data_IF_742810243500
#
_entry.id   IF_742810243500
#
_cell.length_a   1.000
_cell.length_b   1.000
_cell.length_c   1.000
_cell.angle_alpha   90.00
_cell.angle_beta   90.00
_cell.angle_gamma   90.00
#
_symmetry.space_group_name_H-M   'P 1'
#
loop_
_entity.id
_entity.type
_entity.pdbx_description
1 polymer ?
#
# COMPACT_ATOMS: atom_id res chain seq x y z
N UNK A 1 9.02 -13.87 8.49
CA UNK A 1 9.25 -14.96 8.76
C UNK A 1 8.22 -14.48 10.02
N UNK A 2 8.44 -14.06 10.96
CA UNK A 2 7.70 -13.85 12.27
C UNK A 2 6.50 -13.70 12.08
N UNK A 3 5.74 -13.03 11.26
CA UNK A 3 4.52 -12.33 10.97
C UNK A 3 3.84 -13.89 10.57
N UNK A 4 4.61 -14.96 10.34
CA UNK A 4 3.56 -16.41 10.29
C UNK A 4 3.81 -17.58 11.48
N UNK A 5 2.52 -17.79 11.68
CA UNK A 5 2.15 -18.79 12.72
C UNK A 5 3.16 -20.36 12.47
N UNK A 6 3.32 -20.99 13.56
CA UNK A 6 4.13 -22.57 13.57
C UNK A 6 4.31 -23.15 12.36
N UNK A 7 4.74 -23.76 11.87
CA UNK A 7 4.83 -24.60 10.54
C UNK A 7 3.92 -23.96 9.48
N UNK A 8 4.00 -22.43 9.46
CA UNK A 8 3.11 -21.89 8.36
C UNK A 8 3.89 -22.09 6.60
N UNK A 9 3.12 -21.95 5.93
CA UNK A 9 3.48 -21.88 4.29
C UNK A 9 3.66 -20.75 3.65
N UNK A 10 5.15 -20.11 3.69
CA UNK A 10 4.66 -19.01 3.13
C UNK A 10 4.89 -18.29 1.58
N UNK A 11 4.22 -18.03 0.96
CA UNK A 11 4.48 -18.05 -0.61
C UNK A 11 5.04 -16.57 -1.05
N UNK A 12 5.88 -16.27 -1.60
CA UNK A 12 7.04 -15.18 -1.92
C UNK A 12 6.80 -14.94 -3.68
N UNK A 13 7.29 -13.85 -4.12
CA UNK A 13 7.31 -13.45 -5.44
C UNK A 13 8.87 -12.95 -5.67
N UNK A 14 9.34 -13.64 -6.34
CA UNK A 14 10.64 -13.83 -7.31
C UNK A 14 11.80 -13.39 -6.11
N UNK A 15 13.04 -13.08 -6.48
CA UNK A 15 14.75 -13.01 -5.25
C UNK A 15 14.30 -12.24 -4.13
N UNK A 16 13.84 -11.22 -4.27
CA UNK A 16 14.28 -9.78 -3.42
C UNK A 16 12.93 -10.55 -2.01
N UNK A 17 12.15 -11.04 -2.25
CA UNK A 17 11.50 -11.55 -0.91
C UNK A 17 11.70 -13.21 -0.86
N UNK A 18 12.38 -14.17 -1.36
CA UNK A 18 12.73 -15.46 -1.01
C UNK A 18 14.19 -15.81 -0.59
N UNK A 19 15.12 -15.08 -1.74
CA UNK A 19 16.64 -15.16 -1.00
C UNK A 19 16.67 -14.77 0.40
N UNK A 20 16.54 -13.47 0.65
CA UNK A 20 17.19 -13.32 2.46
C UNK A 20 15.96 -14.17 3.46
N UNK A 21 14.95 -14.56 3.29
CA UNK A 21 14.39 -15.72 3.46
C UNK A 21 14.98 -16.69 4.15
N UNK A 22 15.61 -17.38 2.74
CA UNK A 22 16.22 -18.38 2.67
C UNK A 22 17.51 -18.16 3.28
N UNK A 23 18.33 -17.30 3.42
CA UNK A 23 19.62 -16.83 3.99
C UNK A 23 19.33 -16.91 5.47
N UNK A 24 18.68 -16.39 6.06
CA UNK A 24 17.80 -16.57 7.17
C UNK A 24 17.71 -18.23 7.94
N UNK A 25 16.68 -18.67 7.12
CA UNK A 25 16.85 -20.03 7.41
C UNK A 25 18.17 -21.37 6.92
N UNK A 26 18.96 -21.29 6.33
CA UNK A 26 19.83 -21.99 6.26
C UNK A 26 21.45 -21.37 6.48
N UNK A 27 21.22 -20.15 7.18
CA UNK A 27 22.76 -19.76 7.37
C UNK A 27 22.47 -18.95 9.15
N UNK A 28 21.37 -18.79 9.29
CA UNK A 28 21.21 -17.81 10.59
C UNK A 28 20.59 -18.62 11.45
N UNK A 29 19.81 -19.66 11.14
CA UNK A 29 18.90 -20.89 11.59
C UNK A 29 17.79 -20.49 12.05
N UNK A 30 17.06 -19.28 11.52
CA UNK A 30 15.58 -18.51 12.01
C UNK A 30 14.36 -18.96 11.29
N UNK A 31 13.59 -19.40 12.06
CA UNK A 31 12.22 -20.25 11.78
C UNK A 31 12.27 -21.22 10.67
N UNK A 32 13.04 -22.46 10.80
CA UNK A 32 13.30 -23.09 9.60
C UNK A 32 11.75 -24.34 9.74
N UNK A 33 10.99 -24.14 10.97
CA UNK A 33 9.70 -24.60 10.63
C UNK A 33 8.87 -23.81 9.89
N UNK A 34 8.47 -23.01 9.18
CA UNK A 34 7.96 -22.05 7.92
C UNK A 34 8.34 -22.91 6.87
N UNK A 35 7.79 -23.22 5.52
CA UNK A 35 7.98 -23.03 4.51
C UNK A 35 7.96 -22.05 3.33
N UNK A 36 9.09 -21.02 3.10
CA UNK A 36 8.98 -20.07 2.12
C UNK A 36 8.98 -21.40 0.56
N UNK A 37 8.08 -20.15 -0.23
CA UNK A 37 7.45 -20.83 -1.35
C UNK A 37 7.69 -20.18 -2.32
N UNK A 38 8.79 -20.04 -3.56
CA UNK A 38 8.68 -19.12 -4.32
C UNK A 38 8.02 -19.06 -5.32
N UNK A 39 7.10 -18.24 -5.66
CA UNK A 39 5.64 -18.80 -6.73
C UNK A 39 6.66 -18.54 -8.43
N UNK A 40 7.77 -17.80 -9.06
CA UNK A 40 8.44 -18.19 -9.73
C UNK A 40 8.89 -19.79 -10.07
N UNK A 41 9.30 -20.08 -8.92
CA UNK A 41 10.26 -21.51 -9.01
C UNK A 41 9.13 -22.21 -9.09
N UNK A 42 7.94 -22.02 -8.48
CA UNK A 42 6.86 -23.17 -8.43
C UNK A 42 6.16 -23.47 -10.32
N UNK A 43 6.92 -22.75 -10.69
CA UNK A 43 6.79 -23.45 -12.53
C UNK A 43 7.25 -23.86 -12.71
N UNK A 44 8.64 -24.88 -11.89
CA UNK A 44 9.53 -25.89 -12.71
C UNK A 44 9.36 -27.34 -11.66
N UNK A 45 9.26 -28.16 -12.48
CA UNK A 45 8.92 -29.84 -11.82
C UNK A 45 9.99 -29.72 -10.73
N UNK A 46 11.45 -29.65 -10.47
CA UNK A 46 11.90 -29.92 -9.71
C UNK A 46 11.68 -29.32 -8.35
N UNK A 47 11.63 -27.86 -8.11
CA UNK A 47 10.94 -27.28 -7.38
C UNK A 47 9.95 -27.75 -6.52
N UNK A 48 8.76 -28.32 -7.30
CA UNK A 48 7.76 -28.94 -6.57
C UNK A 48 7.92 -29.98 -6.38
N UNK A 49 8.72 -31.20 -6.81
CA UNK A 49 9.72 -32.05 -5.98
C UNK A 49 10.46 -31.98 -4.72
N UNK A 50 11.28 -30.98 -4.66
CA UNK A 50 11.63 -30.08 -3.60
C UNK A 50 10.91 -29.83 -2.69
N UNK A 51 9.56 -29.29 -2.54
CA UNK A 51 8.69 -28.82 -1.96
C UNK A 51 7.98 -30.28 -1.39
N UNK A 52 8.43 -30.97 -1.71
CA UNK A 52 7.40 -32.71 -1.61
C UNK A 52 8.06 -33.38 -0.77
N UNK A 53 9.66 -33.11 -0.61
CA UNK A 53 10.64 -34.32 -0.17
C UNK A 53 11.67 -33.54 1.05
N UNK A 54 11.93 -32.37 0.89
CA UNK A 54 12.96 -31.72 1.51
C UNK A 54 12.27 -31.14 2.77
N UNK A 55 12.66 -31.02 4.24
CA UNK A 55 11.95 -30.47 4.96
C UNK A 55 11.91 -29.12 4.58
N UNK A 56 11.73 -27.96 5.96
CA UNK A 56 9.90 -28.46 5.83
C UNK A 56 9.06 -28.82 4.81
N UNK A 57 8.71 -29.72 4.49
CA UNK A 57 7.74 -30.90 3.65
C UNK A 57 6.54 -29.84 3.72
N UNK A 58 6.19 -29.98 2.36
CA UNK A 58 4.99 -28.94 1.64
C UNK A 58 4.60 -30.03 0.75
N UNK A 59 3.00 -30.84 1.05
CA UNK A 59 2.56 -31.60 0.27
C UNK A 59 2.14 -30.78 -1.22
N UNK A 60 2.38 -30.80 -2.29
CA UNK A 60 2.00 -30.51 -3.34
C UNK A 60 1.10 -31.65 -4.04
N UNK A 61 0.23 -32.76 -3.87
CA UNK A 61 -1.04 -32.90 -4.44
C UNK A 61 -0.15 -33.95 -5.57
N UNK A 62 1.29 -33.49 -5.97
CA UNK A 62 1.51 -33.85 -7.35
C UNK A 62 2.51 -35.49 -7.09
N UNK A 63 2.57 -36.65 -8.36
CA UNK A 63 3.82 -37.22 -8.03
C UNK A 63 4.78 -36.58 -8.55
N UNK A 64 6.43 -37.04 -8.54
CA UNK A 64 7.28 -36.72 -9.27
C UNK A 64 7.03 -36.86 -11.12
N UNK A 65 6.36 -37.69 -11.02
CA UNK A 65 5.85 -37.60 -13.03
C UNK A 65 4.87 -36.51 -13.45
N UNK A 66 4.08 -36.45 -12.65
CA UNK A 66 3.16 -34.68 -12.70
C UNK A 66 3.83 -34.03 -12.67
N UNK A 67 4.71 -33.63 -11.59
CA UNK A 67 5.42 -32.36 -11.62
C UNK A 67 6.06 -31.80 -13.05
N UNK A 68 6.80 -33.21 -13.30
CA UNK A 68 7.42 -32.91 -14.19
C UNK A 68 6.85 -32.60 -15.46
N UNK A 69 5.63 -33.29 -15.75
CA UNK A 69 4.84 -32.98 -16.81
C UNK A 69 3.65 -31.51 -16.86
N UNK A 70 3.93 -31.06 -15.94
CA UNK A 70 2.79 -29.73 -15.47
C UNK A 70 3.25 -28.60 -17.03
N UNK A 71 2.33 -28.33 -17.41
CA UNK A 71 2.33 -27.31 -18.46
C UNK A 71 0.94 -26.10 -18.39
N UNK A 72 1.29 -25.25 -18.97
CA UNK A 72 0.14 -23.70 -18.47
C UNK A 72 -1.39 -24.87 -18.98
N UNK A 73 -2.37 -24.72 -18.90
CA UNK A 73 -3.54 -25.06 -18.91
C UNK A 73 -4.97 -24.10 -19.14
N UNK A 74 -5.46 -23.72 -20.00
CA UNK A 74 -6.96 -22.93 -20.50
C UNK A 74 -7.76 -24.04 -20.18
N UNK A 75 -8.86 -23.63 -18.76
CA UNK A 75 -9.72 -23.88 -18.43
C UNK A 75 -11.04 -23.95 -19.06
N UNK A 76 -11.92 -24.84 -18.64
CA UNK A 76 -12.76 -25.27 -19.89
C UNK A 76 -14.32 -25.16 -19.98
N UNK A 77 -14.33 -24.55 -18.42
CA UNK A 77 -15.90 -24.54 -18.11
C UNK A 77 -15.43 -23.19 -16.69
N UNK A 78 -17.07 -22.59 -16.50
CA UNK A 78 -17.32 -21.79 -15.27
C UNK A 78 -17.49 -23.03 -14.28
N UNK A 79 -16.55 -23.19 -13.40
CA UNK A 79 -16.30 -23.55 -12.19
C UNK A 79 -15.97 -23.54 -10.76
N UNK A 80 -16.37 -24.00 -9.71
CA UNK A 80 -16.10 -23.90 -8.63
C UNK A 80 -15.28 -25.16 -8.11
N UNK A 81 -14.09 -24.87 -7.70
CA UNK A 81 -13.10 -25.33 -6.62
C UNK A 81 -13.18 -25.67 -5.47
N UNK A 82 -13.46 -25.91 -4.93
CA UNK A 82 -13.30 -26.75 -3.54
C UNK A 82 -12.05 -26.20 -2.67
N UNK A 83 -11.39 -25.82 -2.45
CA UNK A 83 -10.04 -25.42 -1.21
C UNK A 83 -10.62 -25.93 0.15
N UNK A 84 -11.10 -26.74 0.13
CA UNK A 84 -11.54 -28.05 1.54
C UNK A 84 -11.72 -26.72 2.46
N UNK A 85 -13.16 -25.50 2.60
CA UNK A 85 -13.14 -24.56 3.14
C UNK A 85 -13.94 -23.63 2.48
N UNK A 86 -13.65 -23.05 1.59
CA UNK A 86 -14.23 -22.05 0.56
C UNK A 86 -14.30 -22.49 -0.79
N UNK A 87 -15.68 -22.39 -1.82
CA UNK A 87 -15.38 -22.17 -3.10
C UNK A 87 -14.42 -21.02 -3.78
N UNK A 88 -13.95 -21.50 -4.75
CA UNK A 88 -13.48 -20.49 -5.36
C UNK A 88 -13.54 -20.80 -7.19
N UNK A 89 -14.07 -19.92 -7.57
CA UNK A 89 -14.82 -19.54 -9.59
C UNK A 89 -13.83 -19.29 -9.90
N UNK A 90 -13.12 -20.71 -10.84
CA UNK A 90 -12.44 -20.67 -12.37
C UNK A 90 -13.39 -20.25 -13.28
N UNK A 91 -13.30 -19.30 -14.06
CA UNK A 91 -13.91 -19.08 -15.44
C UNK A 91 -13.74 -19.83 -16.39
N UNK A 92 -14.45 -19.51 -17.35
CA UNK A 92 -13.90 -20.86 -18.99
C UNK A 92 -13.12 -19.51 -19.44
N UNK A 93 -12.31 -20.30 -20.26
CA UNK A 93 -11.29 -19.75 -21.01
C UNK A 93 -10.14 -19.08 -20.28
N UNK A 94 -10.35 -19.17 -18.44
CA UNK A 94 -8.91 -18.42 -17.75
C UNK A 94 -7.62 -19.46 -18.21
N UNK A 95 -6.22 -19.23 -18.42
CA UNK A 95 -5.16 -19.73 -18.65
C UNK A 95 -4.28 -19.42 -17.14
N UNK A 96 -4.35 -20.93 -16.75
CA UNK A 96 -3.40 -21.23 -15.43
C UNK A 96 -2.19 -21.57 -15.77
N UNK A 97 -1.31 -21.00 -15.00
CA UNK A 97 0.04 -20.75 -15.12
C UNK A 97 0.50 -22.29 -14.47
N UNK A 98 1.46 -23.01 -14.23
CA UNK A 98 1.89 -24.00 -14.02
C UNK A 98 2.47 -23.70 -12.41
N UNK A 99 2.64 -22.41 -11.76
CA UNK A 99 2.62 -21.90 -10.51
C UNK A 99 1.16 -21.50 -10.06
N UNK A 100 0.12 -21.32 -10.97
CA UNK A 100 -1.11 -21.06 -10.18
C UNK A 100 -2.05 -22.63 -9.86
N UNK A 101 -1.78 -23.41 -10.37
CA UNK A 101 -1.61 -25.17 -10.74
C UNK A 101 -1.61 -25.61 -9.07
N UNK A 102 -0.15 -25.29 -9.01
CA UNK A 102 0.89 -25.78 -7.86
C UNK A 102 0.25 -25.18 -6.52
N UNK A 103 -0.01 -23.85 -6.81
CA UNK A 103 -0.57 -22.82 -5.80
C UNK A 103 -1.91 -23.79 -5.25
N UNK A 104 -2.94 -23.97 -6.11
CA UNK A 104 -4.25 -24.47 -5.67
C UNK A 104 -4.18 -25.65 -5.13
N UNK A 105 -3.35 -26.75 -5.53
CA UNK A 105 -2.89 -27.76 -5.36
C UNK A 105 -2.51 -28.08 -4.07
N UNK A 106 -1.30 -27.52 -3.89
CA UNK A 106 -0.90 -27.24 -1.70
C UNK A 106 -1.74 -27.09 -1.67
N UNK A 107 -3.05 -25.53 -1.67
CA UNK A 107 -3.67 -25.09 -0.89
C UNK A 107 -4.74 -26.52 -0.58
N UNK A 108 -4.89 -27.24 -1.45
CA UNK A 108 -6.04 -28.45 -1.33
C UNK A 108 -5.22 -29.27 -0.20
N UNK A 109 -4.37 -29.52 -0.83
CA UNK A 109 -3.46 -30.84 -0.35
C UNK A 109 -3.26 -30.75 1.35
N UNK A 110 -3.14 -29.45 1.12
CA UNK A 110 -2.80 -29.19 3.11
C UNK A 110 -4.01 -29.16 3.69
N UNK A 111 -5.10 -29.71 3.37
CA UNK A 111 -6.36 -29.47 4.49
C UNK A 111 -6.34 -29.19 5.12
N UNK A 112 -6.31 -27.36 5.09
CA UNK A 112 -6.07 -26.50 6.48
C UNK A 112 -5.14 -26.98 7.75
N UNK A 113 -4.41 -28.48 7.29
CA UNK A 113 -3.75 -28.48 8.92
C UNK A 113 -2.29 -26.72 9.09
N UNK A 114 -2.02 -26.61 8.49
CA UNK A 114 -0.78 -25.48 8.19
C UNK A 114 -1.83 -24.20 7.95
N UNK A 115 -1.23 -23.21 8.30
CA UNK A 115 -1.17 -21.76 7.98
C UNK A 115 -1.13 -21.47 6.65
N UNK A 116 -1.38 -20.43 6.20
CA UNK A 116 -1.08 -20.30 4.65
C UNK A 116 -0.85 -18.85 4.43
N UNK A 117 -0.38 -18.09 4.21
CA UNK A 117 0.50 -17.04 3.89
C UNK A 117 0.87 -16.70 2.30
N UNK A 118 0.40 -15.07 1.64
CA UNK A 118 1.16 -14.86 0.96
C UNK A 118 1.90 -13.12 1.15
N UNK A 119 3.26 -13.40 1.10
CA UNK A 119 4.04 -11.71 1.17
C UNK A 119 3.14 -10.49 0.89
N UNK A 120 3.13 -9.67 1.51
CA UNK A 120 2.38 -8.50 0.78
C UNK A 120 2.54 -8.08 -0.79
N UNK A 121 3.93 -8.49 -1.06
CA UNK A 121 4.74 -7.77 -2.55
C UNK A 121 4.32 -8.96 -2.97
N UNK A 122 3.25 -9.87 -2.98
CA UNK A 122 3.12 -10.80 -3.97
C UNK A 122 1.96 -9.65 -4.76
N UNK A 123 1.85 -9.59 -6.03
CA UNK A 123 1.06 -9.58 -6.96
C UNK A 123 -0.30 -9.40 -7.20
N UNK A 124 -1.26 -8.87 -7.05
CA UNK A 124 -2.68 -9.64 -7.48
C UNK A 124 -3.24 -10.30 -9.24
N UNK A 125 -2.18 -10.30 -9.51
CA UNK A 125 -2.37 -11.24 -10.98
C UNK A 125 -1.81 -12.58 -10.17
N UNK A 126 -0.18 -12.45 -9.53
CA UNK A 126 -0.04 -13.86 -8.75
C UNK A 126 -0.94 -14.17 -7.36
N UNK A 127 -2.29 -13.74 -7.19
CA UNK A 127 -3.09 -14.64 -6.14
C UNK A 127 -4.35 -14.81 -6.60
N UNK A 128 -4.37 -14.94 -7.99
CA UNK A 128 -5.71 -16.01 -8.52
C UNK A 128 -7.03 -15.44 -8.02
N UNK A 129 -7.45 -14.29 -7.59
CA UNK A 129 -8.30 -13.77 -6.68
C UNK A 129 -8.41 -13.72 -5.09
N UNK A 130 -7.62 -14.93 -4.70
CA UNK A 130 -7.61 -14.99 -3.70
C UNK A 130 -7.51 -14.26 -2.56
N UNK A 131 -7.04 -13.18 -2.87
CA UNK A 131 -7.53 -11.94 -2.64
C UNK A 131 -8.89 -11.56 -1.28
N UNK A 132 -9.97 -12.09 -1.97
CA UNK A 132 -11.20 -11.78 -1.40
C UNK A 132 -10.97 -12.76 0.32
N UNK A 133 -9.87 -13.88 0.30
CA UNK A 133 -10.06 -14.66 1.16
C UNK A 133 -8.52 -14.50 2.11
N UNK A 134 -8.21 -13.07 1.81
CA UNK A 134 -6.83 -12.93 2.68
C UNK A 134 -7.20 -11.54 3.35
N UNK A 135 -6.65 -11.46 5.03
CA UNK A 135 -6.41 -11.05 5.67
C UNK A 135 -5.16 -10.46 5.79
N UNK A 136 -4.63 -9.16 6.00
CA UNK A 136 -3.53 -9.21 6.54
C UNK A 136 -2.76 -8.96 7.65
N UNK A 137 -2.15 -9.53 7.91
CA UNK A 137 -1.06 -9.35 9.12
C UNK A 137 0.69 -8.99 9.12
N UNK A 138 0.37 -7.69 9.33
CA UNK A 138 1.70 -7.45 9.38
C UNK A 138 2.29 -7.50 8.03
N UNK A 139 3.41 -7.88 7.49
CA UNK A 139 4.47 -8.01 6.64
C UNK A 139 3.51 -9.23 5.90
N UNK A 140 2.25 -10.03 6.08
CA UNK A 140 1.99 -11.26 5.36
C UNK A 140 0.75 -10.84 5.33
N UNK A 141 0.09 -11.85 3.73
CA UNK A 141 -1.63 -11.93 4.06
C UNK A 141 -1.91 -13.59 4.29
N UNK A 142 -2.60 -13.79 5.26
CA UNK A 142 -3.20 -14.98 5.84
C UNK A 142 -4.51 -14.90 5.06
N UNK A 143 -3.92 -16.72 4.86
CA UNK A 143 -5.12 -16.98 3.58
C UNK A 143 -6.25 -17.62 4.77
N UNK A 144 -7.63 -17.30 4.94
CA UNK A 144 -8.61 -17.14 6.04
C UNK A 144 -9.85 -17.99 4.86
N UNK A 145 -11.01 -18.88 5.32
CA UNK A 145 -11.72 -19.30 4.66
C UNK A 145 -13.20 -18.00 4.51
N UNK A 146 -13.53 -17.18 5.76
CA UNK A 146 -14.02 -16.06 5.50
C UNK A 146 -13.72 -15.46 4.29
N UNK A 147 -15.04 -14.36 3.95
CA UNK A 147 -14.84 -13.26 2.74
C UNK A 147 -13.81 -12.28 3.86
N UNK A 148 -11.94 -11.71 3.80
CA UNK A 148 -11.35 -11.13 4.00
C UNK A 148 -10.67 -9.77 3.46
N UNK A 149 -11.12 -9.34 2.35
CA UNK A 149 -10.99 -8.72 1.26
C UNK A 149 -10.63 -7.38 2.07
N UNK A 150 -9.20 -6.75 2.34
CA UNK A 150 -9.23 -5.11 2.49
C UNK A 150 -9.00 -5.47 3.48
N UNK A 151 -9.26 -6.59 4.68
CA UNK A 151 -8.97 -6.51 6.25
C UNK A 151 -8.03 -6.86 6.67
N UNK A 152 -7.49 -6.38 7.95
CA UNK A 152 -6.42 -6.15 8.58
C UNK A 152 -6.85 -6.54 10.42
N UNK A 153 -5.83 -7.80 10.45
CA UNK A 153 -6.07 -7.87 11.60
C UNK A 153 -4.81 -7.44 12.77
N UNK A 154 -5.72 -6.20 12.99
CA UNK A 154 -4.78 -5.08 13.94
C UNK A 154 -4.20 -5.01 14.96
N UNK A 155 -4.80 -5.92 15.63
CA UNK A 155 -4.24 -6.75 17.28
C UNK A 155 -2.70 -7.12 16.79
N UNK A 156 -2.76 -8.01 15.87
CA UNK A 156 -1.90 -9.18 15.76
C UNK A 156 -0.40 -7.86 14.72
N UNK A 157 -1.48 -6.86 14.13
CA UNK A 157 -0.32 -6.26 13.06
C UNK A 157 0.46 -5.34 13.97
N UNK A 158 0.11 -4.85 14.93
CA UNK A 158 0.17 -4.29 15.85
C UNK A 158 1.25 -4.63 16.97
N UNK A 159 0.92 -5.89 17.51
CA UNK A 159 1.81 -6.89 18.01
C UNK A 159 3.09 -7.15 17.36
N UNK A 160 2.74 -7.64 16.32
CA UNK A 160 3.94 -7.50 15.24
C UNK A 160 5.05 -6.44 15.07
N UNK A 161 4.67 -5.60 14.72
CA UNK A 161 5.30 -4.37 14.40
C UNK A 161 6.04 -3.20 15.44
N UNK A 162 5.48 -3.61 16.94
CA UNK A 162 5.83 -3.22 18.05
C UNK A 162 6.84 -4.06 19.01
N UNK A 163 6.22 -5.61 18.79
CA UNK A 163 7.05 -6.28 19.89
C UNK A 163 8.15 -7.83 19.24
N UNK A 164 7.31 -7.93 18.29
CA UNK A 164 8.22 -9.11 17.06
C UNK A 164 8.86 -9.02 16.20
N UNK A 165 9.04 -8.15 15.37
CA UNK A 165 9.82 -7.19 14.31
C UNK A 165 11.12 -6.75 14.94
N UNK A 166 12.12 -7.47 14.49
CA UNK A 166 13.57 -6.51 14.20
C UNK A 166 13.62 -5.66 13.04
N UNK A 167 14.32 -4.72 13.18
CA UNK A 167 14.40 -3.69 12.46
C UNK A 167 16.34 -3.00 13.13
N UNK A 168 16.90 -3.38 11.38
CA UNK A 168 18.41 -2.70 11.71
C UNK A 168 18.97 -2.32 10.15
N UNK A 169 19.61 -1.23 10.43
CA UNK A 169 20.18 -0.23 9.44
C UNK A 169 18.78 0.86 8.39
N UNK A 170 17.51 0.16 8.83
CA UNK A 170 16.78 0.69 7.43
C UNK A 170 16.18 2.37 7.70
N UNK A 171 16.75 2.43 8.66
CA UNK A 171 16.68 4.52 9.09
C UNK A 171 17.75 5.03 8.99
N UNK A 172 19.20 4.05 9.37
CA UNK A 172 20.80 4.34 9.16
C UNK A 172 20.65 5.02 7.75
N UNK A 173 20.99 6.89 7.60
CA UNK A 173 21.16 7.44 6.36
C UNK A 173 22.93 7.20 6.10
N UNK A 174 23.81 6.94 6.73
CA UNK A 174 25.20 6.22 6.27
C UNK A 174 25.58 5.35 5.52
N UNK A 175 24.26 4.41 5.22
CA UNK A 175 24.36 3.24 4.26
C UNK A 175 23.14 4.07 3.27
N UNK A 176 24.24 3.92 2.11
CA UNK A 176 23.82 4.41 0.70
C UNK A 176 22.21 3.06 0.38
N UNK A 177 21.45 3.69 -0.20
CA UNK A 177 20.20 3.02 -0.29
C UNK A 177 20.20 3.86 -1.71
N UNK A 178 20.10 2.82 -2.67
CA UNK A 178 19.64 3.36 -4.45
C UNK A 178 18.20 3.61 -4.21
N UNK A 179 17.61 3.64 -5.28
CA UNK A 179 16.14 4.08 -5.99
C UNK A 179 14.77 3.13 -5.13
N UNK A 180 15.72 1.47 -5.62
CA UNK A 180 14.95 0.09 -6.08
C UNK A 180 15.07 0.10 -4.42
N UNK A 181 16.44 -0.25 -3.87
CA UNK A 181 16.36 -0.48 -2.33
C UNK A 181 14.82 0.36 -1.79
N UNK A 182 15.00 2.00 -1.99
CA UNK A 182 13.78 2.80 -1.12
C UNK A 182 12.20 2.33 -1.31
N UNK A 183 12.06 2.01 -2.85
CA UNK A 183 10.91 1.40 -3.12
C UNK A 183 10.47 0.07 -2.10
N UNK A 184 11.78 -1.08 -2.53
CA UNK A 184 11.48 -2.48 -1.49
C UNK A 184 10.97 -1.54 0.12
N UNK A 185 11.90 -0.85 0.84
CA UNK A 185 11.92 -0.22 2.29
C UNK A 185 10.35 0.35 2.11
N UNK A 186 9.81 1.32 1.37
CA UNK A 186 8.30 1.83 1.28
C UNK A 186 6.90 0.76 1.97
N UNK A 187 7.27 -0.63 0.92
CA UNK A 187 6.72 -1.93 1.95
C UNK A 187 6.04 -1.96 3.15
N UNK A 188 7.65 -1.82 3.75
CA UNK A 188 7.51 -1.75 5.48
C UNK A 188 7.17 -1.04 5.74
N UNK A 189 7.10 0.53 5.26
CA UNK A 189 6.60 1.92 5.70
C UNK A 189 5.08 1.83 5.51
N UNK A 190 4.49 0.80 4.23
CA UNK A 190 3.08 1.45 4.19
C UNK A 190 2.36 0.18 5.26
N UNK A 191 2.96 -1.00 5.78
CA UNK A 191 2.16 -1.82 6.98
C UNK A 191 1.99 -0.92 8.34
N UNK A 192 3.28 -0.19 8.87
CA UNK A 192 3.08 0.97 10.02
C UNK A 192 1.83 1.96 9.51
N UNK A 193 1.55 2.61 8.33
CA UNK A 193 0.96 3.88 7.75
C UNK A 193 -0.76 2.78 7.65
N UNK A 194 -0.74 1.48 7.10
CA UNK A 194 -2.08 0.73 7.03
C UNK A 194 -2.27 0.34 8.79
N UNK A 195 -1.56 0.27 9.98
CA UNK A 195 -2.15 0.00 10.77
C UNK A 195 -2.61 1.47 11.44
N UNK A 196 -1.42 2.17 11.78
CA UNK A 196 -2.03 3.62 11.59
C UNK A 196 -3.16 3.53 11.58
N UNK A 197 -3.67 4.30 10.04
CA UNK A 197 -4.82 4.59 9.46
C UNK A 197 -5.87 3.73 9.72
N UNK A 198 -5.40 2.64 10.31
CA UNK A 198 -7.14 1.91 10.63
C UNK A 198 -7.01 1.91 12.27
N UNK A 199 -6.56 2.38 12.84
CA UNK A 199 -6.68 3.14 14.44
C UNK A 199 -6.91 4.39 14.21
N UNK A 200 -6.54 5.12 13.26
CA UNK A 200 -7.29 6.40 12.96
C UNK A 200 -8.34 6.34 12.79
N UNK A 201 -9.17 5.48 11.57
CA UNK A 201 -10.77 5.24 11.89
C UNK A 201 -11.45 5.01 12.64
N UNK A 202 -10.73 3.91 13.57
CA UNK A 202 -11.87 3.94 14.43
C UNK A 202 -11.61 4.75 15.89
N UNK A 203 -11.14 5.97 15.79
CA UNK A 203 -10.77 6.91 16.45
C UNK A 203 -9.85 6.63 17.70
N UNK A 204 -9.08 5.97 17.84
CA UNK A 204 -7.70 5.45 18.59
C UNK A 204 -6.62 6.10 18.27
N UNK A 205 -6.49 7.37 18.13
CA UNK A 205 -5.26 8.18 18.30
C UNK A 205 -3.97 7.99 18.93
N UNK A 206 -3.80 7.59 19.96
CA UNK A 206 -2.77 7.48 20.41
C UNK A 206 -1.89 5.87 20.40
N UNK A 207 -2.91 4.82 19.79
CA UNK A 207 -2.52 3.24 19.75
C UNK A 207 -2.13 3.90 17.81
N UNK A 208 -2.48 4.57 17.15
CA UNK A 208 -2.09 5.18 15.62
C UNK A 208 -0.55 5.74 16.09
N UNK A 209 -0.40 6.77 16.94
CA UNK A 209 0.70 7.37 17.15
C UNK A 209 1.80 6.54 17.68
N UNK A 210 1.66 5.41 18.33
CA UNK A 210 2.55 4.86 19.03
C UNK A 210 3.18 3.75 18.05
N UNK A 211 2.31 3.37 16.98
CA UNK A 211 2.09 2.56 15.74
C UNK A 211 3.67 3.23 14.84
N UNK A 212 2.91 4.75 14.79
CA UNK A 212 3.85 5.45 13.34
C UNK A 212 5.36 6.45 14.02
N UNK A 213 5.06 6.49 15.06
CA UNK A 213 6.32 6.67 15.65
C UNK A 213 7.21 5.79 15.67
N UNK A 214 6.86 4.67 16.30
CA UNK A 214 7.85 3.23 15.96
C UNK A 214 8.47 3.41 14.80
N UNK A 215 7.13 3.30 13.51
CA UNK A 215 7.46 3.31 11.82
C UNK A 215 8.77 4.91 11.54
N UNK A 216 8.64 5.64 12.20
CA UNK A 216 10.03 7.02 12.10
C UNK A 216 10.93 6.49 12.93
N UNK A 217 10.98 6.14 14.03
CA UNK A 217 12.28 5.70 14.45
C UNK A 217 12.89 4.41 13.79
N UNK A 218 12.08 3.21 13.23
CA UNK A 218 12.87 2.30 13.23
C UNK A 218 13.00 2.20 10.94
N UNK A 219 12.49 2.85 10.20
CA UNK A 219 12.33 2.94 8.76
C UNK A 219 12.94 3.96 8.26
N UNK A 220 13.27 4.11 6.96
CA UNK A 220 13.57 4.93 6.06
C UNK A 220 12.44 5.77 5.98
N UNK A 221 12.69 7.51 5.81
CA UNK A 221 11.21 8.31 5.58
C UNK A 221 10.72 7.63 4.43
N UNK A 222 9.69 7.76 4.90
CA UNK A 222 8.30 7.93 4.35
C UNK A 222 7.01 8.30 4.48
N UNK A 223 6.87 9.66 3.57
CA UNK A 223 5.32 10.25 3.32
C UNK A 223 4.47 9.62 4.43
N UNK A 224 3.65 8.66 3.60
CA UNK A 224 2.66 7.99 4.24
C UNK A 224 2.61 7.68 5.77
N UNK A 225 3.49 7.94 6.23
CA UNK A 225 3.72 7.41 7.47
C UNK A 225 3.50 9.15 8.40
N UNK A 226 4.22 10.00 7.68
CA UNK A 226 3.79 11.18 7.96
C UNK A 226 2.48 12.08 8.25
N UNK A 227 2.02 11.85 6.61
CA UNK A 227 0.52 12.09 6.64
C UNK A 227 -0.63 11.19 7.99
N UNK A 228 -0.27 9.94 8.19
CA UNK A 228 -1.26 9.34 8.51
C UNK A 228 -1.00 9.66 10.43
N UNK A 229 0.20 9.89 10.49
CA UNK A 229 0.73 10.70 11.83
C UNK A 229 0.34 11.76 12.29
N UNK A 230 0.76 13.05 10.86
CA UNK A 230 -0.58 14.32 10.78
C UNK A 230 -1.97 13.97 11.36
N UNK A 231 -2.68 13.28 11.07
CA UNK A 231 -3.80 12.65 11.37
C UNK A 231 -4.21 12.44 13.05
N UNK A 232 -3.12 11.49 13.16
CA UNK A 232 -3.11 10.60 14.74
C UNK A 232 -3.22 12.29 15.89
N UNK A 233 -2.05 13.04 15.47
CA UNK A 233 -1.95 14.25 16.42
C UNK A 233 -3.24 15.27 15.77
N UNK A 234 -3.65 15.48 15.12
CA UNK A 234 -4.91 15.76 14.87
C UNK A 234 -5.88 15.92 15.73
N UNK A 235 -5.90 14.36 15.58
CA UNK A 235 -6.95 13.60 16.68
C UNK A 235 -7.09 13.79 18.01
N UNK A 236 -5.97 13.83 18.51
CA UNK A 236 -5.30 14.08 19.90
C UNK A 236 -5.64 15.68 20.18
N UNK A 237 -5.74 16.64 19.60
CA UNK A 237 -6.02 18.32 19.62
C UNK A 237 -4.68 18.91 18.98
N UNK A 238 -3.11 18.13 18.80
CA UNK A 238 -1.97 19.10 18.80
C UNK A 238 -2.17 19.05 17.33
N UNK A 239 -3.08 20.40 16.78
CA UNK A 239 -2.76 21.05 15.77
C UNK A 239 -1.83 21.68 14.82
N UNK A 240 -0.58 21.59 15.73
CA UNK A 240 0.64 22.12 14.98
C UNK A 240 1.44 21.56 14.57
N UNK A 241 1.68 20.09 15.44
CA UNK A 241 2.19 18.85 15.43
C UNK A 241 2.01 18.16 13.67
N UNK A 242 0.55 18.19 14.08
CA UNK A 242 -0.06 17.65 12.93
C UNK A 242 0.30 18.55 11.69
N UNK A 243 0.36 19.78 11.57
CA UNK A 243 0.91 20.66 10.39
C UNK A 243 2.21 20.65 9.94
N UNK A 244 3.31 20.32 11.42
CA UNK A 244 4.21 19.86 11.02
C UNK A 244 5.37 19.14 10.56
N UNK A 245 4.10 17.75 11.20
CA UNK A 245 3.93 16.40 10.28
C UNK A 245 3.88 16.37 8.26
N UNK A 246 3.03 17.03 8.21
CA UNK A 246 2.13 17.36 7.36
C UNK A 246 3.55 17.91 5.95
N UNK A 247 4.30 19.36 6.84
CA UNK A 247 4.97 19.94 5.50
C UNK A 247 6.50 18.44 5.57
N UNK A 248 6.85 17.83 6.73
CA UNK A 248 7.87 17.14 6.80
C UNK A 248 7.40 15.64 5.67
N UNK A 249 6.18 15.23 5.72
CA UNK A 249 5.65 14.62 4.80
C UNK A 249 5.75 14.91 2.98
N UNK A 250 5.76 16.08 2.95
CA UNK A 250 5.60 16.78 1.48
C UNK A 250 7.27 16.73 1.05
N UNK A 251 7.87 17.27 2.53
CA UNK A 251 9.31 17.23 2.06
C UNK A 251 10.07 15.96 1.65
N UNK A 252 9.72 14.88 1.84
CA UNK A 252 9.96 13.49 1.76
C UNK A 252 9.37 13.01 0.24
N UNK A 253 8.38 13.62 -0.16
CA UNK A 253 7.62 12.49 -1.02
C UNK A 253 8.12 12.76 -2.55
N UNK A 254 8.06 11.98 -3.59
CA UNK A 254 8.37 11.85 -4.59
C UNK A 254 7.23 12.52 -5.69
N UNK A 255 8.11 13.42 -6.61
CA UNK A 255 6.81 13.94 -7.29
C UNK A 255 5.38 13.26 -7.39
N UNK A 256 5.06 11.90 -7.73
CA UNK A 256 4.12 11.02 -8.70
C UNK A 256 3.32 11.21 -7.14
N UNK A 257 3.67 11.82 -5.95
CA UNK A 257 3.08 11.34 -4.80
C UNK A 257 2.66 12.63 -3.69
N UNK A 258 3.09 13.57 -4.33
CA UNK A 258 2.37 15.29 -3.90
C UNK A 258 1.12 15.65 -4.58
N UNK A 259 0.53 15.23 -5.50
CA UNK A 259 -1.14 15.13 -5.49
C UNK A 259 -1.76 14.36 -3.95
N UNK A 260 -1.20 13.17 -3.64
CA UNK A 260 -2.18 12.85 -2.65
C UNK A 260 -1.73 14.07 -1.57
N UNK A 261 -0.59 14.70 -1.16
CA UNK A 261 -0.07 14.93 -0.23
C UNK A 261 -1.34 16.25 0.18
N UNK A 262 -1.09 17.21 -1.03
CA UNK A 262 -1.98 18.34 -0.74
C UNK A 262 -3.31 18.55 -0.52
N UNK A 263 -3.49 16.96 -1.15
CA UNK A 263 -5.09 16.70 -0.66
C UNK A 263 -5.59 16.21 0.57
N UNK A 264 -4.67 15.69 1.34
CA UNK A 264 -4.54 15.22 2.78
C UNK A 264 -3.86 17.17 3.72
N UNK A 265 -3.44 17.60 3.42
CA UNK A 265 -2.89 19.04 3.73
C UNK A 265 -4.40 20.34 3.93
N UNK A 266 -4.90 20.35 2.75
CA UNK A 266 -5.79 21.09 2.50
C UNK A 266 -7.19 21.13 3.68
N UNK A 267 -7.35 19.85 3.88
CA UNK A 267 -8.49 20.06 5.45
C UNK A 267 -7.77 19.93 6.13
N UNK A 268 -7.09 19.79 6.33
CA UNK A 268 -5.93 19.94 8.13
C UNK A 268 -5.67 21.63 8.14
N UNK A 269 -5.05 22.06 7.02
CA UNK A 269 -4.97 23.44 7.48
C UNK A 269 -5.94 24.29 6.95
N UNK A 270 -7.75 23.87 6.96
CA UNK A 270 -8.90 23.93 6.89
C UNK A 270 -9.19 24.49 8.43
N UNK A 271 -9.28 22.96 9.01
CA UNK A 271 -9.46 22.96 10.33
C UNK A 271 -8.61 24.07 11.46
N UNK A 272 -7.58 23.88 10.94
CA UNK A 272 -6.17 24.62 11.64
C UNK A 272 -6.60 26.10 11.50
N UNK A 273 -7.72 26.69 10.77
CA UNK A 273 -8.25 28.24 10.06
C UNK A 273 -6.17 28.48 9.67
N UNK A 274 -5.56 27.98 8.89
CA UNK A 274 -4.40 28.37 8.69
C UNK A 274 -4.30 28.04 6.84
N UNK A 275 -5.40 28.44 6.42
CA UNK A 275 -5.29 28.60 5.33
C UNK A 275 -3.78 29.80 3.87
N UNK A 276 -3.84 30.83 5.40
CA UNK A 276 -2.60 31.18 4.67
C UNK A 276 -1.46 30.87 4.26
N UNK A 277 -0.93 29.94 5.29
CA UNK A 277 0.06 29.15 5.62
C UNK A 277 -0.07 28.19 3.77
N UNK A 278 -0.61 27.69 4.04
CA UNK A 278 -0.97 26.51 2.91
C UNK A 278 -0.60 27.20 1.82
N UNK A 279 -1.72 28.23 1.72
CA UNK A 279 -1.16 29.35 0.62
C UNK A 279 -0.01 29.72 0.01
N UNK A 280 0.81 29.92 0.86
CA UNK A 280 2.50 30.67 0.90
C UNK A 280 3.52 29.37 0.25
N UNK A 281 2.94 27.70 0.58
CA UNK A 281 3.67 26.73 0.61
C UNK A 281 2.93 26.31 -0.98
N UNK A 282 2.29 26.25 -1.32
CA UNK A 282 1.52 26.16 -3.08
C UNK A 282 2.21 27.20 -3.78
N UNK A 283 2.29 28.65 -3.25
CA UNK A 283 3.03 29.86 -4.45
C UNK A 283 4.32 29.65 -4.66
N UNK A 284 4.97 28.96 -3.59
CA UNK A 284 6.39 28.62 -3.71
C UNK A 284 6.44 27.46 -4.94
N UNK A 285 5.59 26.79 -4.40
CA UNK A 285 5.68 25.30 -5.45
C UNK A 285 5.24 25.81 -7.03
N UNK A 286 3.73 26.75 -7.14
CA UNK A 286 3.91 26.75 -8.28
C UNK A 286 4.73 27.95 -9.45
N UNK A 287 5.88 28.35 -8.33
CA UNK A 287 6.76 28.92 -9.24
C UNK A 287 7.59 28.26 -9.33
N UNK A 288 8.17 27.39 -8.97
CA UNK A 288 9.65 26.39 -9.07
C UNK A 288 8.97 25.39 -10.13
N UNK A 289 7.75 25.23 -10.28
CA UNK A 289 7.16 23.61 -11.06
C UNK A 289 5.81 24.03 -11.70
N UNK A 290 6.15 24.62 -13.53
CA UNK A 290 5.06 25.33 -13.94
C UNK A 290 4.19 24.32 -14.53
N UNK A 291 4.80 22.79 -14.46
CA UNK A 291 4.10 21.13 -15.01
C UNK A 291 3.39 20.87 -13.86
N UNK A 292 3.36 21.47 -13.10
CA UNK A 292 2.76 20.16 -12.05
C UNK A 292 1.29 20.71 -11.76
N UNK A 293 0.28 20.30 -12.31
CA UNK A 293 -0.91 20.46 -12.51
C UNK A 293 -1.72 20.42 -10.77
N UNK A 294 -1.41 19.34 -10.40
CA UNK A 294 -1.56 19.18 -8.78
C UNK A 294 -1.11 19.79 -7.83
N UNK A 295 -0.20 21.29 -7.81
CA UNK A 295 0.11 22.07 -7.10
C UNK A 295 -0.89 23.19 -7.62
N UNK A 296 -1.14 23.57 -8.61
CA UNK A 296 -2.15 24.70 -9.26
C UNK A 296 -3.74 24.13 -8.45
N UNK A 297 -4.13 23.10 -8.83
CA UNK A 297 -5.24 22.81 -7.80
C UNK A 297 -5.44 22.81 -6.40
N UNK A 298 -4.32 21.95 -5.81
CA UNK A 298 -4.56 22.34 -4.49
C UNK A 298 -4.65 23.80 -4.22
N UNK A 299 -3.83 24.86 -4.88
CA UNK A 299 -3.45 26.35 -4.34
C UNK A 299 -5.19 26.86 -5.38
N UNK A 300 -5.28 26.82 -6.24
CA UNK A 300 -6.85 27.35 -6.60
C UNK A 300 -8.09 26.73 -5.95
N UNK A 301 -7.67 25.48 -5.68
CA UNK A 301 -9.11 25.26 -3.65
C UNK A 301 -8.57 25.85 -2.79
N UNK A 302 -7.60 26.23 -2.35
CA UNK A 302 -7.11 26.63 -0.96
C UNK A 302 -8.03 28.28 -1.31
N UNK A 303 -7.79 29.27 -2.26
CA UNK A 303 -8.11 30.54 -2.57
C UNK A 303 -9.53 30.21 -2.25
N UNK A 304 -10.05 29.30 -3.43
CA UNK A 304 -11.64 29.18 -3.33
C UNK A 304 -12.38 29.22 -1.92
N UNK A 305 -11.71 28.38 -0.88
CA UNK A 305 -12.37 28.14 0.46
C UNK A 305 -11.84 28.98 1.43
N UNK A 306 -11.13 30.12 1.19
CA UNK A 306 -11.05 31.48 1.60
C UNK A 306 -11.93 32.53 1.11
N UNK A 307 -12.75 31.93 0.31
CA UNK A 307 -13.07 33.03 0.01
C UNK A 307 -12.97 34.07 -1.48
N UNK A 308 -11.49 33.55 -1.58
CA UNK A 308 -10.75 34.28 -2.44
C UNK A 308 -10.74 34.30 -3.77
N UNK A 309 -12.25 34.21 -4.16
CA UNK A 309 -12.39 33.72 -6.14
C UNK A 309 -11.84 34.40 -7.10
N UNK A 310 -11.91 35.20 -6.80
CA UNK A 310 -10.76 36.27 -8.11
C UNK A 310 -9.24 35.86 -8.33
N UNK A 311 -8.31 35.53 -7.08
CA UNK A 311 -7.20 34.98 -7.04
C UNK A 311 -7.16 33.52 -7.45
N UNK A 312 -8.58 32.78 -6.92
CA UNK A 312 -8.61 31.14 -7.41
C UNK A 312 -8.80 31.01 -8.84
N UNK A 313 -9.65 32.11 -9.45
CA UNK A 313 -9.62 32.08 -11.06
C UNK A 313 -8.07 32.43 -11.98
N UNK A 314 -7.35 33.20 -11.11
CA UNK A 314 -5.82 33.89 -11.74
C UNK A 314 -5.15 32.39 -11.39
N UNK A 315 -5.05 31.50 -10.79
CA UNK A 315 -4.35 30.58 -10.71
C UNK A 315 -4.70 29.73 -11.99
N UNK A 316 -5.66 29.63 -11.56
CA UNK A 316 -6.18 28.59 -13.20
C UNK A 316 -5.59 29.56 -14.65
N UNK A 317 -5.88 30.76 -14.95
CA UNK A 317 -4.94 30.98 -15.73
C UNK A 317 -3.64 31.14 -16.24
N UNK A 318 -3.30 31.08 -15.18
CA UNK A 318 -1.67 30.59 -15.09
C UNK A 318 -1.38 29.77 -15.63
N UNK A 319 -1.55 28.40 -14.51
CA UNK A 319 -1.68 27.35 -15.48
C UNK A 319 -2.34 27.46 -16.88
N UNK A 320 -3.27 28.20 -17.35
CA UNK A 320 -3.44 28.03 -18.86
C UNK A 320 -2.56 28.91 -19.63
N UNK A 321 -1.67 29.93 -19.55
CA UNK A 321 -0.84 30.74 -19.95
C UNK A 321 0.71 30.02 -20.42
N UNK A 322 0.84 28.65 -19.68
CA UNK A 322 2.02 27.77 -19.55
C UNK A 322 1.83 26.59 -20.33
N UNK A 323 0.29 25.95 -20.32
CA UNK A 323 -0.88 24.92 -21.20
C UNK A 323 -1.63 25.23 -21.74
N UNK A 324 -1.85 26.16 -23.18
CA UNK A 324 -2.93 26.71 -23.71
C UNK A 324 -3.40 25.68 -24.38
N UNK A 325 -3.46 24.17 -24.33
CA UNK A 325 -4.12 23.36 -24.91
C UNK A 325 -4.96 22.45 -24.26
N UNK A 326 -4.79 22.60 -22.99
CA UNK A 326 -5.94 22.24 -21.57
C UNK A 326 -7.26 22.77 -21.60
N UNK A 327 -7.57 22.08 -22.56
CA UNK A 327 -9.30 22.50 -22.95
C UNK A 327 -9.96 22.43 -21.66
N UNK A 328 -9.57 20.86 -20.04
CA UNK A 328 -10.65 20.98 -19.73
C UNK A 328 -10.64 21.86 -18.64
N UNK A 329 -9.23 22.50 -18.44
CA UNK A 329 -9.26 23.89 -17.39
C UNK A 329 -9.66 24.80 -17.92
N UNK A 330 -9.58 25.14 -19.13
CA UNK A 330 -10.68 26.09 -20.03
C UNK A 330 -11.99 26.06 -19.59
N UNK A 331 -12.27 24.90 -20.08
CA UNK A 331 -14.36 25.05 -20.00
C UNK A 331 -14.30 25.43 -18.09
N UNK A 332 -13.24 24.84 -17.52
CA UNK A 332 -13.77 24.88 -16.02
C UNK A 332 -13.83 26.38 -15.78
N UNK A 333 -12.58 26.78 -16.05
CA UNK A 333 -12.55 28.15 -15.32
C UNK A 333 -13.64 29.27 -16.12
N UNK A 334 -13.93 28.71 -17.57
CA UNK A 334 -15.46 29.60 -18.41
C UNK A 334 -16.32 29.60 -17.00
N UNK A 335 -16.65 28.34 -16.55
CA UNK A 335 -17.98 28.04 -15.84
C UNK A 335 -17.93 28.46 -14.04
N UNK A 336 -16.73 28.71 -14.25
CA UNK A 336 -16.17 29.02 -12.81
C UNK A 336 -16.27 30.80 -12.80
N UNK A 337 -15.50 31.39 -13.56
CA UNK A 337 -16.19 32.56 -13.54
C UNK A 337 -17.43 33.61 -13.78
N UNK A 338 -18.24 32.45 -14.69
CA UNK A 338 -20.15 32.63 -14.72
C UNK A 338 -20.76 32.79 -13.48
N UNK A 339 -20.10 31.50 -12.25
CA UNK A 339 -20.45 31.46 -11.40
C UNK A 339 -19.88 32.90 -10.28
N UNK A 340 -18.93 33.07 -10.29
CA UNK A 340 -18.47 34.67 -9.59
C UNK A 340 -19.32 35.46 -9.70
N UNK A 341 -19.69 35.52 -11.12
CA UNK A 341 -20.44 36.68 -11.54
C UNK A 341 -21.81 36.38 -11.03
N UNK A 342 -22.39 35.58 -10.78
CA UNK A 342 -23.79 35.33 -10.25
C UNK A 342 -23.75 35.76 -9.05
N UNK A 343 -23.17 35.37 -8.38
CA UNK A 343 -22.87 35.45 -6.83
C UNK A 343 -22.24 37.00 -6.64
N UNK A 344 -21.73 37.45 -7.58
CA UNK A 344 -21.52 39.32 -6.50
C UNK A 344 -22.60 40.34 -7.48
N UNK A 345 -23.93 39.56 -8.35
CA UNK A 345 -24.97 40.30 -9.22
C UNK A 345 -26.06 40.37 -7.76
N UNK A 346 -25.57 39.01 -7.20
CA UNK A 346 -27.19 39.15 -6.07
C UNK A 346 -26.58 39.40 -4.96
N UNK A 347 -25.52 39.77 -4.28
CA UNK A 347 -25.04 40.54 -3.24
C UNK A 347 -24.96 42.05 -3.39
N UNK A 348 -24.93 42.81 -4.96
CA UNK A 348 -25.59 44.12 -5.13
C UNK A 348 -26.76 44.48 -5.18
N UNK A 349 -28.09 43.28 -5.14
CA UNK A 349 -29.24 43.81 -4.99
C UNK A 349 -29.92 43.66 -3.80
N UNK A 350 -29.26 43.38 -2.40
CA UNK A 350 -29.58 43.55 -1.28
C UNK A 350 -28.80 44.72 -0.52
#
# INVERSE_FOLDING_TARGET
>A
MNSCDQNGILFTNGDNDTFPLWFLQEVEEVRKDVRVVNLSLLNTGWYIKQLEHMEPRVRTGYTDEQADRLTPMRWTEDREIDLGGFSFLLKKDQILRIQDRALLNIIRANRWKRPIYLAITVSPENKLGLDKHLKMESMVLRLVKEEAANQIDLERSRDLVLNHHTFRGLNDETIFKDDNTKKLLSNYAAVFSAIGQAHCNEGKFDEARAVLEKGLEVLHPFWGIYQVLARAYEGLGETEKALELGKKGLAVAAENDKPMIYASLLPLYQRAGKLDELTNILNERVETSVDEFSAYWALFRTYHMQGKFVEASKILERWLAFHPQDERIRGFLANYLKEIKSRQGETEKR
#
